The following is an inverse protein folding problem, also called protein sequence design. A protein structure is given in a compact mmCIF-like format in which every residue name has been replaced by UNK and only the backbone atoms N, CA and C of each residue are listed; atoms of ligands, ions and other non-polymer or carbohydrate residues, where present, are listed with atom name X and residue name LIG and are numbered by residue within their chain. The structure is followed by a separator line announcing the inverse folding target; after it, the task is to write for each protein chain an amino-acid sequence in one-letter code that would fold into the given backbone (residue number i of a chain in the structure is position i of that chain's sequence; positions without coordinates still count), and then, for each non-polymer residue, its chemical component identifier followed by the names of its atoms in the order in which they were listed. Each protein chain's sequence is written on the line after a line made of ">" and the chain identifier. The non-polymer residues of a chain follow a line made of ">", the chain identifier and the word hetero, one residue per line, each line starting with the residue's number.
data_IF_247808292410
#
_entry.id   IF_247808292410
#
_cell.length_a   1.000
_cell.length_b   1.000
_cell.length_c   1.000
_cell.angle_alpha   90.00
_cell.angle_beta   90.00
_cell.angle_gamma   90.00
#
_symmetry.space_group_name_H-M   'P 1'
#
loop_
_entity.id
_entity.type
_entity.pdbx_description
1 polymer ?
#
# COMPACT_ATOMS: atom_id res chain seq x y z
N UNK A 1 22.42 -15.65 6.10
CA UNK A 1 20.78 -15.79 6.61
C UNK A 1 21.12 -14.31 6.44
N UNK A 2 20.17 -14.03 5.17
CA UNK A 2 20.03 -12.73 4.33
C UNK A 2 19.15 -11.92 5.96
N UNK A 3 19.52 -10.79 6.80
CA UNK A 3 18.69 -9.65 7.58
C UNK A 3 17.51 -9.29 6.57
N UNK A 4 16.30 -9.69 7.16
CA UNK A 4 15.09 -8.87 7.21
C UNK A 4 15.40 -7.39 7.22
N UNK A 5 15.87 -6.92 5.81
CA UNK A 5 15.63 -5.10 5.83
C UNK A 5 13.96 -4.53 6.45
N UNK A 6 13.86 -4.31 7.38
CA UNK A 6 13.09 -3.54 8.35
C UNK A 6 13.26 -2.26 7.83
N UNK A 7 11.87 -1.61 7.02
CA UNK A 7 12.03 -0.32 6.84
C UNK A 7 11.84 0.41 8.02
N UNK A 8 12.41 1.53 7.55
CA UNK A 8 12.66 2.71 8.48
C UNK A 8 11.70 2.96 9.72
N UNK A 9 11.66 3.49 10.97
CA UNK A 9 10.90 3.71 12.22
C UNK A 9 10.34 5.53 11.56
N UNK A 10 9.16 5.93 11.08
CA UNK A 10 8.67 6.23 11.01
C UNK A 10 8.18 7.12 11.98
N UNK A 11 8.36 8.22 12.68
CA UNK A 11 7.69 8.70 14.03
C UNK A 11 6.38 8.83 14.17
N UNK A 12 6.11 8.23 15.16
CA UNK A 12 4.76 8.59 15.02
C UNK A 12 4.78 9.62 15.84
N UNK A 13 4.69 11.46 15.25
CA UNK A 13 4.34 12.19 15.53
C UNK A 13 3.07 12.21 16.42
N UNK A 14 2.41 12.48 17.64
CA UNK A 14 1.53 13.13 18.55
C UNK A 14 0.20 12.75 18.72
N UNK A 15 0.56 12.17 19.90
CA UNK A 15 -1.03 11.99 20.76
C UNK A 15 -2.40 12.73 20.63
N UNK A 16 -2.75 11.76 19.43
CA UNK A 16 -4.32 12.18 19.28
C UNK A 16 -4.29 10.34 19.53
N UNK A 17 -5.71 10.09 20.29
CA UNK A 17 -6.77 9.14 20.65
C UNK A 17 -6.62 8.54 19.38
N UNK A 18 -6.75 7.36 19.29
CA UNK A 18 -6.82 6.55 18.33
C UNK A 18 -8.61 6.63 17.23
N UNK A 19 -8.37 7.24 16.13
CA UNK A 19 -9.97 7.34 16.04
C UNK A 19 -10.20 6.31 15.30
N UNK A 20 -12.13 6.07 15.62
CA UNK A 20 -12.82 5.15 15.43
C UNK A 20 -12.44 4.77 13.51
N UNK A 21 -12.16 5.71 12.75
CA UNK A 21 -11.70 5.44 11.60
C UNK A 21 -10.07 4.55 11.71
N UNK A 22 -9.11 4.92 12.56
CA UNK A 22 -7.94 4.19 12.74
C UNK A 22 -7.84 2.88 12.97
N UNK A 23 -9.49 2.59 14.48
CA UNK A 23 -9.47 1.12 14.60
C UNK A 23 -10.30 0.38 13.77
N UNK A 24 -11.01 0.92 12.58
CA UNK A 24 -11.89 0.12 11.17
C UNK A 24 -10.77 -0.21 10.32
N UNK A 25 -9.56 0.83 10.31
CA UNK A 25 -8.66 0.71 9.30
C UNK A 25 -7.48 -0.87 9.63
N UNK A 26 -7.27 -0.32 10.80
CA UNK A 26 -6.45 -1.54 11.57
C UNK A 26 -7.18 -3.39 11.32
N UNK A 27 -8.29 -2.92 11.66
CA UNK A 27 -9.05 -4.21 11.58
C UNK A 27 -9.17 -4.54 10.31
N UNK A 28 -8.90 -3.73 9.07
CA UNK A 28 -9.54 -4.12 8.08
C UNK A 28 -8.23 -4.94 7.53
N UNK A 29 -7.11 -4.79 7.61
CA UNK A 29 -5.61 -5.09 7.73
C UNK A 29 -5.43 -5.98 8.41
N UNK A 30 -6.18 -6.04 9.50
CA UNK A 30 -5.68 -7.43 10.24
C UNK A 30 -6.39 -9.10 9.32
N UNK A 31 -7.74 -8.69 8.93
CA UNK A 31 -8.57 -9.33 8.10
C UNK A 31 -7.79 -9.75 6.67
N UNK A 32 -7.08 -9.06 6.38
CA UNK A 32 -6.23 -9.06 5.16
C UNK A 32 -5.25 -10.80 5.31
N UNK A 33 -4.81 -10.82 6.28
CA UNK A 33 -4.07 -11.68 7.21
C UNK A 33 -4.82 -13.09 7.35
N UNK A 34 -6.49 -12.88 6.87
CA UNK A 34 -7.13 -14.40 6.89
C UNK A 34 -6.94 -15.19 5.92
N UNK A 35 -6.55 -16.55 6.20
CA UNK A 35 -6.70 -17.60 5.05
C UNK A 35 -7.71 -17.51 4.60
N UNK A 36 -9.46 -17.11 4.79
CA UNK A 36 -10.22 -16.85 4.00
C UNK A 36 -10.23 -16.11 3.16
N UNK A 37 -10.46 -16.33 1.80
CA UNK A 37 -10.50 -15.21 0.37
C UNK A 37 -11.69 -14.58 0.60
N UNK A 38 -12.33 -14.69 0.99
CA UNK A 38 -13.88 -14.06 1.01
C UNK A 38 -13.60 -12.69 1.91
N UNK A 39 -13.23 -13.18 3.11
CA UNK A 39 -12.54 -11.75 3.79
C UNK A 39 -12.09 -10.96 3.50
N UNK A 40 -10.63 -11.86 3.16
CA UNK A 40 -9.87 -10.28 2.44
C UNK A 40 -10.18 -9.90 1.89
N UNK A 41 -10.91 -10.11 0.60
CA UNK A 41 -11.94 -9.41 -0.57
C UNK A 41 -12.86 -8.35 -0.26
N UNK A 42 -13.78 -8.98 0.85
CA UNK A 42 -14.27 -7.98 1.54
C UNK A 42 -13.94 -6.67 1.85
N UNK A 43 -12.87 -7.34 3.07
CA UNK A 43 -11.84 -6.37 3.33
C UNK A 43 -11.04 -5.38 2.58
N UNK A 44 -10.36 -5.84 1.71
CA UNK A 44 -10.13 -4.78 0.29
C UNK A 44 -11.16 -3.62 -0.10
N UNK A 45 -12.11 -4.38 -0.87
CA UNK A 45 -13.34 -3.69 -1.24
C UNK A 45 -13.43 -2.72 -0.40
N UNK A 46 -14.03 -2.85 0.93
CA UNK A 46 -14.51 -1.95 1.85
C UNK A 46 -13.21 -0.61 2.49
N UNK A 47 -11.46 -1.07 2.14
CA UNK A 47 -10.62 -0.52 2.40
C UNK A 47 -10.57 0.51 1.21
N UNK A 48 -11.02 0.02 0.12
CA UNK A 48 -10.53 0.77 -1.42
C UNK A 48 -11.90 1.98 -1.12
N UNK A 49 -12.65 1.46 -0.93
CA UNK A 49 -14.18 2.15 -0.79
C UNK A 49 -14.25 3.29 0.39
N UNK A 50 -13.34 3.59 1.50
CA UNK A 50 -12.97 4.14 2.68
C UNK A 50 -12.04 5.29 1.80
N UNK A 51 -11.18 4.63 1.17
CA UNK A 51 -10.36 6.14 0.83
C UNK A 51 -10.32 6.32 -0.93
N UNK A 52 -11.49 5.87 -1.25
CA UNK A 52 -11.66 6.38 -2.97
C UNK A 52 -12.99 7.38 -3.06
N UNK A 53 -14.36 7.07 -1.85
CA UNK A 53 -15.36 7.69 -1.81
C UNK A 53 -15.41 9.17 -0.98
N UNK A 54 -14.77 9.12 -0.15
CA UNK A 54 -14.79 10.02 1.22
C UNK A 54 -14.70 11.52 0.91
N UNK A 55 -15.49 12.48 1.16
CA UNK A 55 -15.09 13.79 0.98
C UNK A 55 -13.67 14.26 1.75
N UNK A 56 -13.14 13.39 2.43
CA UNK A 56 -11.18 13.29 3.27
C UNK A 56 -10.69 11.97 2.90
N UNK A 57 -10.91 11.47 2.08
CA UNK A 57 -10.07 10.53 1.05
C UNK A 57 -8.83 10.72 0.87
N UNK A 58 -8.01 12.26 1.06
CA UNK A 58 -6.74 12.40 0.91
C UNK A 58 -5.91 11.73 3.06
N UNK A 59 -6.90 12.11 3.74
CA UNK A 59 -6.96 12.19 4.86
C UNK A 59 -7.07 10.45 5.41
N UNK A 60 -7.93 10.08 5.19
CA UNK A 60 -8.23 8.57 5.01
C UNK A 60 -7.08 7.48 4.09
N UNK A 61 -6.12 7.84 3.16
CA UNK A 61 -4.99 7.33 2.79
C UNK A 61 -3.67 7.54 3.71
N UNK A 62 -3.76 8.79 4.04
CA UNK A 62 -2.74 8.98 5.21
C UNK A 62 -2.70 7.64 6.84
N UNK A 63 -4.41 7.44 7.03
CA UNK A 63 -4.46 6.73 8.36
C UNK A 63 -4.06 5.32 7.97
N UNK A 64 -4.45 5.34 6.45
CA UNK A 64 -4.07 3.47 6.00
C UNK A 64 -2.57 3.56 5.66
N UNK A 65 -1.94 4.68 5.44
CA UNK A 65 -0.85 4.01 5.27
C UNK A 65 -0.08 4.37 6.92
N UNK A 66 -0.77 4.62 7.82
CA UNK A 66 0.05 5.17 8.92
C UNK A 66 -0.58 3.39 10.07
N UNK A 67 -1.14 2.95 9.72
CA UNK A 67 -1.71 1.63 10.05
C UNK A 67 -0.01 0.59 9.78
N UNK A 68 0.36 0.29 10.69
CA UNK A 68 1.30 -0.57 10.93
C UNK A 68 1.18 -2.02 10.09
N UNK A 69 2.19 -2.30 9.33
CA UNK A 69 2.46 -3.41 8.35
C UNK A 69 1.36 -3.20 7.31
N UNK A 70 0.09 -2.50 7.10
CA UNK A 70 -0.56 -2.04 5.80
C UNK A 70 -0.02 -1.76 4.12
N UNK A 71 1.09 -1.23 4.23
CA UNK A 71 1.75 -1.29 2.90
C UNK A 71 2.52 -2.87 2.34
N UNK A 72 2.97 -3.29 3.69
CA UNK A 72 4.19 -4.19 3.37
C UNK A 72 2.90 -5.45 2.95
N UNK A 73 1.53 -5.59 3.53
CA UNK A 73 0.45 -6.62 3.21
C UNK A 73 0.07 -6.58 1.96
N UNK A 74 -0.36 -5.46 1.55
CA UNK A 74 -0.68 -4.99 0.54
C UNK A 74 0.27 -5.34 -0.82
N UNK A 75 1.84 -5.21 -0.53
CA UNK A 75 2.56 -5.76 -1.14
C UNK A 75 2.94 -7.09 -1.26
N UNK A 76 2.77 -7.83 -0.23
CA UNK A 76 2.94 -8.71 -0.20
C UNK A 76 1.66 -9.63 -1.16
N UNK A 77 0.67 -9.19 -0.89
CA UNK A 77 -0.79 -9.73 -1.86
C UNK A 77 0.07 -9.90 -3.40
N UNK A 78 0.40 -8.73 -4.09
CA UNK A 78 0.68 -8.65 -4.89
C UNK A 78 2.32 -9.22 -5.16
N UNK A 79 2.89 -10.22 -4.26
CA UNK A 79 4.10 -10.78 -4.37
C UNK A 79 3.77 -12.24 -4.87
N UNK A 80 5.07 -12.52 -5.34
CA UNK A 80 4.87 -14.46 -5.67
C UNK A 80 5.26 -14.74 -4.97
N UNK A 81 4.57 -16.22 -4.07
CA UNK A 81 2.97 -16.68 -4.76
C UNK A 81 2.23 -15.67 -4.09
N UNK A 82 1.44 -15.25 -5.08
CA UNK A 82 -0.10 -14.34 -5.31
C UNK A 82 -1.20 -14.94 -4.99
N UNK A 83 -1.90 -14.62 -4.22
CA UNK A 83 -3.17 -14.98 -3.62
C UNK A 83 -3.83 -15.64 -4.48
N UNK A 84 -4.31 -17.05 -5.27
CA UNK A 84 -5.25 -17.78 -5.63
C UNK A 84 -6.33 -17.10 -6.42
N UNK A 85 -7.64 -15.91 -5.81
CA UNK A 85 -8.33 -14.89 -6.18
C UNK A 85 -7.68 -14.16 -7.24
N UNK A 86 -7.45 -13.88 -8.39
CA UNK A 86 -7.62 -12.86 -8.80
C UNK A 86 -8.35 -10.97 -8.46
N UNK A 87 -9.20 -11.75 -8.19
CA UNK A 87 -9.44 -9.90 -7.38
C UNK A 87 -8.80 -9.28 -6.06
N UNK A 88 -8.72 -10.04 -5.24
CA UNK A 88 -8.03 -9.92 -3.89
C UNK A 88 -6.55 -9.36 -4.50
N UNK A 89 -6.12 -9.94 -5.89
CA UNK A 89 -4.58 -8.87 -6.11
C UNK A 89 -5.37 -7.48 -7.34
N UNK A 90 -5.94 -7.85 -7.60
CA UNK A 90 -6.59 -6.60 -8.21
C UNK A 90 -7.29 -5.67 -6.96
N UNK A 91 -7.64 -5.69 -6.74
CA UNK A 91 -8.20 -4.62 -5.40
C UNK A 91 -7.24 -4.18 -5.09
N UNK A 92 -6.20 -5.31 -4.11
CA UNK A 92 -4.79 -4.76 -3.66
C UNK A 92 -3.85 -3.84 -4.78
N UNK A 93 -3.85 -3.75 -5.79
CA UNK A 93 -3.34 -3.35 -6.20
C UNK A 93 -4.03 -1.75 -7.02
N UNK A 94 -5.42 -1.37 -6.79
CA UNK A 94 -6.41 -0.42 -6.88
C UNK A 94 -5.89 0.15 -5.83
N UNK A 95 -5.93 -0.15 -4.29
CA UNK A 95 -5.26 0.43 -3.31
C UNK A 95 -4.24 1.50 -3.52
N UNK A 96 -2.86 -0.04 -4.11
CA UNK A 96 -1.70 0.55 -4.03
C UNK A 96 -1.76 2.08 -4.81
N UNK A 97 -2.56 1.82 -5.85
CA UNK A 97 -2.69 3.28 -7.16
C UNK A 97 -3.42 4.31 -6.54
N UNK A 98 -4.30 4.04 -5.93
CA UNK A 98 -5.15 5.46 -4.94
C UNK A 98 -3.89 6.32 -4.07
N UNK A 99 -3.40 5.10 -3.56
CA UNK A 99 -2.19 5.80 -2.39
C UNK A 99 -0.85 6.61 -3.18
N UNK A 100 -0.66 5.79 -4.43
CA UNK A 100 0.32 6.27 -5.32
C UNK A 100 0.24 7.83 -5.65
N UNK A 101 -1.17 7.79 -6.67
CA UNK A 101 -1.51 9.01 -7.16
C UNK A 101 -2.31 10.01 -6.20
N UNK A 102 -1.89 9.62 -4.39
CA UNK A 102 -1.85 10.86 -3.47
C UNK A 102 -0.70 11.39 -3.62
N UNK A 103 -0.45 13.14 -3.32
CA UNK A 103 1.02 13.40 -3.22
C UNK A 103 1.09 13.76 -1.90
N UNK A 104 2.92 13.98 -1.55
CA UNK A 104 2.87 14.29 0.15
C UNK A 104 3.61 12.97 0.53
N UNK A 105 3.30 12.92 1.69
CA UNK A 105 3.80 11.92 2.70
C UNK A 105 3.47 10.59 2.50
N UNK A 106 2.03 10.51 2.02
CA UNK A 106 1.20 9.06 1.52
C UNK A 106 1.92 8.53 0.49
N UNK A 107 2.90 9.41 -0.43
CA UNK A 107 3.56 8.87 -1.50
C UNK A 107 4.96 8.77 -1.52
N UNK A 108 5.80 9.21 -0.43
CA UNK A 108 6.77 8.92 -0.06
C UNK A 108 6.85 7.63 1.25
N UNK A 109 5.65 7.20 1.60
CA UNK A 109 5.67 5.81 2.45
C UNK A 109 5.42 4.62 1.50
N UNK A 110 4.78 5.02 -0.08
CA UNK A 110 4.33 3.84 -0.87
C UNK A 110 5.87 3.88 -1.56
N UNK A 111 6.80 4.82 -1.77
CA UNK A 111 8.11 4.69 -2.45
C UNK A 111 8.73 3.44 -1.69
N UNK A 112 9.01 3.72 -0.37
CA UNK A 112 9.85 2.85 0.45
C UNK A 112 9.73 1.41 -0.09
N UNK A 113 8.65 1.15 -0.85
CA UNK A 113 8.43 -0.42 -1.09
C UNK A 113 8.61 -0.75 -2.84
N UNK A 114 8.88 0.63 -3.53
CA UNK A 114 9.59 1.10 -4.64
C UNK A 114 10.05 -0.43 -5.03
N UNK A 115 11.13 -0.91 -4.76
CA UNK A 115 11.93 -1.90 -5.04
C UNK A 115 11.67 -3.23 -4.99
N UNK A 116 10.32 -3.52 -4.67
CA UNK A 116 9.35 -4.72 -4.13
C UNK A 116 8.76 -4.49 -5.47
N UNK A 117 8.44 -3.59 -5.22
CA UNK A 117 7.05 -3.42 -6.73
C UNK A 117 7.97 -3.59 -8.23
N UNK A 118 9.09 -3.31 -7.92
CA UNK A 118 10.01 -3.68 -9.40
C UNK A 118 10.27 -4.95 -9.79
N UNK A 119 10.53 -5.58 -8.47
CA UNK A 119 10.47 -7.18 -8.79
C UNK A 119 9.36 -7.62 -8.71
N UNK A 120 7.88 -7.46 -8.35
CA UNK A 120 7.18 -8.09 -8.51
C UNK A 120 6.97 -7.48 -10.12
N UNK A 121 6.57 -6.37 -10.49
CA UNK A 121 6.35 -6.08 -12.07
C UNK A 121 7.50 -6.95 -13.26
N UNK A 122 9.12 -7.33 -12.78
CA UNK A 122 9.48 -7.75 -13.43
C UNK A 122 9.16 -9.84 -13.72
N UNK A 123 8.32 -9.91 -12.51
CA UNK A 123 7.69 -11.49 -12.19
C UNK A 123 6.69 -11.70 -13.72
N UNK A 124 6.53 -13.25 -13.93
CA UNK A 124 5.80 -13.63 -14.48
C UNK A 124 4.11 -13.68 -13.84
N UNK A 125 3.94 -12.77 -13.34
CA UNK A 125 2.69 -12.38 -12.30
C UNK A 125 1.75 -11.52 -13.46
N UNK A 126 0.29 -12.12 -13.39
CA UNK A 126 -0.47 -11.50 -14.10
C UNK A 126 -1.29 -9.95 -13.38
N UNK A 127 -0.51 -9.42 -12.62
CA UNK A 127 -0.43 -8.52 -12.22
C UNK A 127 0.63 -7.59 -12.62
N UNK A 128 1.96 -7.95 -13.30
CA UNK A 128 3.26 -7.35 -13.08
C UNK A 128 2.82 -6.26 -14.24
N UNK A 129 1.71 -6.27 -14.97
CA UNK A 129 1.50 -5.28 -15.95
C UNK A 129 0.55 -3.73 -14.59
N UNK A 130 0.00 -4.31 -14.00
CA UNK A 130 -0.69 -3.42 -13.02
C UNK A 130 0.55 -2.69 -11.87
N UNK A 131 1.25 -3.41 -11.38
CA UNK A 131 2.35 -3.03 -10.78
C UNK A 131 3.28 -2.44 -11.70
N UNK A 132 4.00 -2.48 -12.85
CA UNK A 132 4.25 -1.41 -13.40
C UNK A 132 3.88 -0.28 -13.49
N UNK A 133 2.83 -0.21 -14.16
CA UNK A 133 1.24 1.05 -13.91
C UNK A 133 1.92 1.90 -12.86
N UNK A 134 1.64 1.58 -11.38
CA UNK A 134 1.89 2.24 -10.34
C UNK A 134 2.95 2.74 -10.17
N UNK A 135 4.44 1.73 -10.27
CA UNK A 135 5.33 2.54 -10.42
C UNK A 135 5.78 3.66 -11.27
N UNK A 136 5.56 3.66 -12.80
CA UNK A 136 5.78 4.83 -13.82
C UNK A 136 4.21 5.57 -12.93
N UNK A 137 3.56 5.61 -12.46
CA UNK A 137 2.89 6.77 -11.94
C UNK A 137 3.82 7.48 -10.08
N UNK A 138 4.35 6.55 -9.67
CA UNK A 138 5.71 6.71 -9.39
C UNK A 138 7.08 7.67 -9.62
N UNK A 139 7.24 7.43 -10.69
CA UNK A 139 8.34 7.70 -11.07
C UNK A 139 8.56 8.74 -11.79
N UNK A 140 7.02 9.13 -12.44
CA UNK A 140 6.58 10.08 -13.62
C UNK A 140 7.01 11.53 -13.15
N UNK A 141 6.59 11.62 -11.90
CA UNK A 141 6.92 13.61 -11.38
C UNK A 141 8.16 13.99 -10.68
N UNK A 142 8.66 14.61 -11.39
CA UNK A 142 9.87 15.77 -10.54
C UNK A 142 10.03 15.71 -9.16
N UNK A 143 9.21 15.67 -7.75
CA UNK A 143 10.09 15.17 -7.22
C UNK A 143 10.44 13.75 -6.64
N UNK A 144 10.75 12.88 -7.82
CA UNK A 144 11.52 11.59 -7.58
C UNK A 144 12.52 11.59 -8.29
N UNK A 145 13.34 12.50 -8.70
CA UNK A 145 14.59 12.95 -8.81
C UNK A 145 14.96 13.79 -7.27
N UNK A 146 14.65 14.34 -7.11
CA UNK A 146 14.83 15.70 -6.12
C UNK A 146 14.48 14.54 -4.79
N UNK A 147 13.76 13.72 -4.63
CA UNK A 147 13.66 12.59 -3.19
C UNK A 147 14.92 11.47 -3.24
N UNK A 148 14.96 11.52 -4.76
CA UNK A 148 16.41 10.26 -5.39
C UNK A 148 17.84 11.59 -4.81
N UNK A 149 17.74 12.50 -4.72
CA UNK A 149 19.13 13.31 -4.71
C UNK A 149 18.87 13.36 -2.95
N UNK A 150 17.93 13.32 -2.52
CA UNK A 150 18.19 13.59 -0.86
C UNK A 150 18.24 12.44 -0.32
N UNK A 151 18.34 11.38 -0.54
CA UNK A 151 18.77 10.42 -0.53
C UNK A 151 20.06 9.42 -0.46
N UNK A 152 20.76 9.73 -1.66
CA UNK A 152 21.90 9.17 -1.94
C UNK A 152 22.86 10.04 -1.23
#
# INVERSE_FOLDING_TARGET
>A
VPALHRPPPFPLGGGAAPTILDAVLRRLMELLLSPEAELVDAALAATLRIISTSSHAAAHRLHLCLVPGALSTLVALLSPPHHPVPQVCTQASNILKHLSATEGRVREMVMAYEARLADISMSKSPHAQQVAAILRDLSSHQWYSQLRARNA
#
